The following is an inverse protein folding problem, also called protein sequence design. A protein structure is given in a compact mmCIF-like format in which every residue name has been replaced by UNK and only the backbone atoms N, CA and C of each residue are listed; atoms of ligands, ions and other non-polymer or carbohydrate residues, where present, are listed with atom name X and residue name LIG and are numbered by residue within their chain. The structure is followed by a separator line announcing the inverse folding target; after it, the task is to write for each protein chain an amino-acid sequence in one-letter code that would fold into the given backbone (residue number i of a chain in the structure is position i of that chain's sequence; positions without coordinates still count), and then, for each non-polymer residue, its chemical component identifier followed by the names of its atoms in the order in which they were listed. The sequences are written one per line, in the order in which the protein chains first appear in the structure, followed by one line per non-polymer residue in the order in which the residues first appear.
data_IF_162008378232
#
_entry.id   IF_162008378232
#
_cell.length_a   1.000
_cell.length_b   1.000
_cell.length_c   1.000
_cell.angle_alpha   90.00
_cell.angle_beta   90.00
_cell.angle_gamma   90.00
#
_symmetry.space_group_name_H-M   'P 1'
#
loop_
_entity.id
_entity.type
_entity.pdbx_description
1 polymer ?
#
# COMPACT_ATOMS: atom_id res chain seq x y z
N UNK A 1 1.82 -22.50 25.05
CA UNK A 1 1.48 -21.23 24.50
C UNK A 1 2.25 -20.73 22.98
N UNK A 2 3.27 -21.45 22.48
CA UNK A 2 3.71 -20.74 20.90
C UNK A 2 2.55 -21.24 20.04
N UNK A 3 1.68 -22.47 20.27
CA UNK A 3 1.20 -22.66 19.19
C UNK A 3 -0.07 -22.04 18.32
N UNK A 4 -0.14 -20.94 19.60
CA UNK A 4 -1.96 -19.71 19.25
C UNK A 4 -1.07 -18.45 18.15
N UNK A 5 -0.20 -18.49 18.41
CA UNK A 5 0.66 -17.07 17.71
C UNK A 5 0.74 -17.44 16.59
N UNK A 6 1.20 -18.97 16.06
CA UNK A 6 1.80 -19.47 15.09
C UNK A 6 0.69 -19.41 13.79
N UNK A 7 -0.49 -19.95 14.58
CA UNK A 7 -1.82 -19.82 13.97
C UNK A 7 -2.39 -18.57 13.40
N UNK A 8 -2.36 -18.00 15.03
CA UNK A 8 -3.10 -16.09 13.94
C UNK A 8 -1.91 -15.63 13.42
N UNK A 9 -0.58 -16.04 12.72
CA UNK A 9 0.20 -15.33 11.93
C UNK A 9 -0.05 -15.98 10.83
N UNK A 10 -0.52 -17.13 10.88
CA UNK A 10 0.01 -17.99 9.75
C UNK A 10 -1.58 -17.22 9.08
N UNK A 11 -2.94 -17.33 9.64
CA UNK A 11 -4.00 -17.49 9.47
C UNK A 11 -4.13 -15.95 8.94
N UNK A 12 -3.22 -14.69 9.60
CA UNK A 12 -3.22 -13.26 9.05
C UNK A 12 -2.76 -13.41 7.42
N UNK A 13 -1.30 -14.28 7.89
CA UNK A 13 -0.01 -13.80 6.53
C UNK A 13 -1.14 -14.66 5.19
N UNK A 14 -1.74 -15.48 5.29
CA UNK A 14 -2.96 -16.40 4.25
C UNK A 14 -4.01 -15.32 3.67
N UNK A 15 -4.63 -14.83 4.96
CA UNK A 15 -5.48 -13.80 4.42
C UNK A 15 -5.24 -12.18 3.92
N UNK A 16 -3.92 -12.04 4.10
CA UNK A 16 -3.00 -11.15 3.70
C UNK A 16 -3.31 -11.13 2.12
N UNK A 17 -2.18 -12.00 1.92
CA UNK A 17 -2.18 -12.83 0.28
C UNK A 17 -3.13 -12.83 -0.58
N UNK A 18 -4.06 -14.02 0.06
CA UNK A 18 -5.25 -13.52 -0.64
C UNK A 18 -5.97 -12.46 -0.82
N UNK A 19 -6.26 -11.41 -0.06
CA UNK A 19 -6.53 -10.06 0.04
C UNK A 19 -5.88 -9.12 -0.57
N UNK A 20 -4.43 -9.01 -0.70
CA UNK A 20 -3.58 -8.50 -1.79
C UNK A 20 -3.95 -9.23 -3.50
N UNK A 21 -4.43 -10.07 -3.79
CA UNK A 21 -5.18 -10.50 -4.99
C UNK A 21 -6.33 -9.93 -5.39
N UNK A 22 -7.20 -9.52 -4.85
CA UNK A 22 -8.75 -8.71 -4.72
C UNK A 22 -8.69 -7.52 -5.38
N UNK A 23 -9.68 -6.98 -6.00
CA UNK A 23 -9.93 -5.55 -6.37
C UNK A 23 -10.39 -4.64 -5.18
N UNK A 24 -9.82 -3.50 -5.17
CA UNK A 24 -9.18 -3.04 -3.94
C UNK A 24 -11.34 -2.88 -3.31
N UNK A 25 -11.78 -2.79 -4.44
CA UNK A 25 -13.39 -2.46 -3.59
C UNK A 25 -14.02 -3.83 -3.11
N UNK A 26 -13.74 -5.04 -3.44
CA UNK A 26 -13.78 -6.25 -3.10
C UNK A 26 -13.39 -6.68 -1.62
N UNK A 27 -12.00 -5.89 -1.71
CA UNK A 27 -11.01 -5.90 -0.63
C UNK A 27 -12.07 -5.56 1.01
N UNK A 28 -12.04 -4.19 1.00
CA UNK A 28 -12.89 -4.00 1.87
C UNK A 28 -14.40 -4.85 2.48
N UNK A 29 -14.72 -4.83 1.45
CA UNK A 29 -16.07 -5.76 1.52
C UNK A 29 -15.84 -7.02 2.08
N UNK A 30 -14.85 -7.87 1.68
CA UNK A 30 -14.00 -9.24 2.06
C UNK A 30 -14.11 -8.84 3.39
N UNK A 31 -12.98 -7.86 4.01
CA UNK A 31 -13.21 -7.22 5.33
C UNK A 31 -13.80 -7.14 6.32
N UNK A 32 -14.79 -6.45 5.88
CA UNK A 32 -16.44 -6.37 6.48
C UNK A 32 -16.96 -7.85 6.58
N UNK A 33 -17.23 -8.77 5.82
CA UNK A 33 -17.90 -10.17 6.16
C UNK A 33 -16.85 -10.97 6.83
N UNK A 34 -15.63 -10.86 6.94
CA UNK A 34 -15.02 -11.63 7.50
C UNK A 34 -14.73 -11.08 9.31
N UNK A 35 -14.84 -10.07 9.47
CA UNK A 35 -15.60 -9.38 10.13
C UNK A 35 -16.48 -10.01 11.11
N UNK A 36 -18.06 -9.59 10.37
CA UNK A 36 -19.37 -10.40 11.06
C UNK A 36 -18.79 -11.67 11.28
N UNK A 37 -18.13 -12.46 10.22
CA UNK A 37 -18.25 -14.02 10.29
C UNK A 37 -17.35 -14.05 11.76
N UNK A 38 -16.42 -13.39 11.91
CA UNK A 38 -15.48 -13.84 13.31
C UNK A 38 -16.58 -13.10 14.76
N UNK A 39 -17.55 -12.24 14.18
CA UNK A 39 -18.05 -12.15 15.68
C UNK A 39 -19.10 -12.98 15.75
N UNK A 40 -19.93 -13.65 14.52
CA UNK A 40 -20.97 -15.07 14.79
C UNK A 40 -20.35 -15.85 15.64
N UNK A 41 -19.36 -15.91 14.53
CA UNK A 41 -18.71 -17.68 15.01
C UNK A 41 -18.03 -17.27 16.35
N UNK A 42 -17.32 -15.98 17.43
CA UNK A 42 -17.22 -16.00 18.65
C UNK A 42 -18.33 -16.28 19.63
N UNK A 43 -19.79 -15.04 19.41
CA UNK A 43 -21.06 -15.68 19.95
C UNK A 43 -21.66 -17.20 20.04
N UNK A 44 -21.62 -18.04 18.71
CA UNK A 44 -22.00 -19.12 18.62
C UNK A 44 -20.91 -20.58 18.87
N UNK A 45 -20.11 -20.11 18.69
CA UNK A 45 -19.31 -21.30 18.95
C UNK A 45 -18.12 -21.03 20.35
N UNK A 46 -18.71 -21.67 21.63
CA UNK A 46 -18.19 -21.20 22.83
C UNK A 46 -16.72 -21.77 23.16
N UNK A 47 -17.46 -22.92 22.33
CA UNK A 47 -15.91 -24.13 22.26
C UNK A 47 -14.62 -24.26 21.63
N UNK A 48 -14.77 -23.60 21.01
CA UNK A 48 -13.23 -23.63 19.97
C UNK A 48 -12.50 -22.38 19.92
N UNK A 49 -11.72 -22.22 21.09
CA UNK A 49 -10.41 -21.68 21.21
C UNK A 49 -9.53 -21.60 19.85
N UNK A 50 -9.50 -22.37 18.92
CA UNK A 50 -8.39 -22.93 17.91
C UNK A 50 -9.03 -21.83 16.62
N UNK A 51 -10.38 -22.02 16.69
CA UNK A 51 -11.12 -21.42 15.65
C UNK A 51 -11.50 -20.55 15.60
N UNK A 52 -11.50 -19.33 16.81
CA UNK A 52 -11.35 -18.48 17.23
C UNK A 52 -9.79 -17.26 16.99
N UNK A 53 -9.08 -18.05 17.13
CA UNK A 53 -7.54 -17.25 16.84
C UNK A 53 -7.50 -17.27 15.56
N UNK A 54 -7.56 -17.95 14.69
CA UNK A 54 -7.64 -17.87 13.39
C UNK A 54 -8.22 -17.19 12.54
N UNK A 55 -9.45 -16.91 13.36
CA UNK A 55 -10.34 -16.45 12.28
C UNK A 55 -10.03 -14.39 12.43
N UNK A 56 -9.43 -14.33 14.30
CA UNK A 56 -8.78 -13.12 14.29
C UNK A 56 -8.08 -13.02 13.87
N UNK A 57 -7.03 -13.25 13.76
CA UNK A 57 -5.90 -13.66 12.43
C UNK A 57 -6.01 -12.93 11.27
N UNK A 58 -7.31 -13.86 10.31
CA UNK A 58 -7.62 -13.74 9.16
C UNK A 58 -8.02 -12.35 9.20
N UNK A 59 -8.89 -11.91 10.04
CA UNK A 59 -9.59 -10.83 9.80
C UNK A 59 -8.59 -9.16 10.09
N UNK A 60 -7.71 -9.49 11.09
CA UNK A 60 -6.33 -9.01 11.31
C UNK A 60 -5.77 -8.51 10.05
N UNK A 61 -5.61 -9.35 9.03
CA UNK A 61 -4.84 -9.45 8.07
C UNK A 61 -5.24 -8.83 6.55
N UNK A 62 -6.63 -8.72 6.34
CA UNK A 62 -7.55 -8.30 5.84
C UNK A 62 -8.10 -6.84 5.78
N UNK A 63 -7.57 -6.35 6.90
CA UNK A 63 -8.00 -5.43 7.64
C UNK A 63 -6.30 -4.67 7.40
N UNK A 64 -5.22 -4.72 7.58
CA UNK A 64 -4.03 -4.36 7.22
C UNK A 64 -3.75 -3.94 5.75
N UNK A 65 -4.77 -4.99 4.78
CA UNK A 65 -4.38 -4.81 3.15
C UNK A 65 -5.38 -3.78 2.97
N UNK A 66 -6.44 -3.54 3.72
CA UNK A 66 -7.72 -2.52 3.56
C UNK A 66 -7.14 -1.34 3.85
N UNK A 67 -6.42 -1.61 4.87
CA UNK A 67 -5.41 0.10 5.32
C UNK A 67 -4.34 0.19 4.98
N UNK A 68 -3.92 -0.15 4.17
CA UNK A 68 -2.57 0.43 3.19
C UNK A 68 -3.44 0.82 1.82
N UNK A 69 -4.27 0.20 1.52
CA UNK A 69 -4.90 0.48 -0.10
C UNK A 69 -5.52 2.04 0.47
N UNK A 70 -6.49 2.32 1.42
CA UNK A 70 -6.94 3.67 2.25
C UNK A 70 -5.70 4.79 2.20
N UNK A 71 -5.09 4.44 2.84
CA UNK A 71 -4.03 5.06 2.97
C UNK A 71 -3.01 5.50 2.01
N UNK A 72 -2.60 4.42 1.77
CA UNK A 72 -1.54 4.81 0.31
C UNK A 72 -1.65 4.96 -1.13
N UNK A 73 -2.24 3.76 -1.52
CA UNK A 73 -3.00 3.30 -2.79
C UNK A 73 -4.51 4.94 -3.54
N UNK A 74 -4.86 5.02 -2.60
CA UNK A 74 -6.27 5.71 -2.89
C UNK A 74 -5.73 7.27 -2.86
N UNK A 75 -5.02 7.83 -2.36
CA UNK A 75 -4.71 9.30 -2.31
C UNK A 75 -3.43 9.07 -3.67
N UNK A 76 -2.84 8.36 -3.45
CA UNK A 76 -1.88 8.40 -4.50
C UNK A 76 -2.29 7.86 -5.76
N UNK A 77 -3.87 7.75 -6.67
CA UNK A 77 -4.35 7.09 -7.52
C UNK A 77 -5.34 8.63 -7.83
N UNK A 78 -5.81 9.46 -6.88
CA UNK A 78 -6.40 10.43 -7.00
C UNK A 78 -5.14 11.67 -7.58
N UNK A 79 -4.14 11.18 -7.42
CA UNK A 79 -2.93 12.19 -7.89
C UNK A 79 -3.06 12.12 -9.55
N UNK A 80 -3.26 11.00 -10.52
CA UNK A 80 -3.21 10.28 -11.34
C UNK A 80 -4.08 11.65 -12.80
N UNK A 81 -3.56 12.13 -13.64
CA UNK A 81 -2.98 13.29 -14.21
C UNK A 81 -3.41 14.56 -13.46
N UNK A 82 -3.18 14.58 -12.65
CA UNK A 82 -2.82 16.09 -11.74
C UNK A 82 -1.24 16.76 -12.31
N UNK A 83 -0.96 17.70 -12.68
CA UNK A 83 0.18 18.76 -12.14
C UNK A 83 0.57 19.14 -11.27
N UNK A 84 1.79 18.63 -10.37
CA UNK A 84 2.19 19.08 -9.13
C UNK A 84 3.69 19.58 -9.30
N UNK A 85 4.12 20.81 -8.46
CA UNK A 85 5.47 20.40 -7.82
C UNK A 85 5.82 19.72 -7.09
N UNK A 86 6.94 18.96 -7.23
CA UNK A 86 7.53 18.29 -5.87
C UNK A 86 8.36 18.55 -5.53
N UNK A 87 9.03 18.38 -4.61
CA UNK A 87 10.56 18.38 -3.97
C UNK A 87 10.75 17.22 -2.95
N UNK A 88 11.82 16.86 -3.22
CA UNK A 88 12.32 15.16 -2.93
C UNK A 88 13.19 15.27 -2.78
N UNK A 89 14.14 13.68 -3.05
CA UNK A 89 15.17 13.40 -2.32
C UNK A 89 15.52 12.04 -3.51
N UNK A 90 16.35 11.74 -4.59
CA UNK A 90 16.35 10.71 -5.36
C UNK A 90 17.26 9.33 -4.72
N UNK A 91 16.23 8.53 -4.34
CA UNK A 91 16.87 7.69 -3.60
C UNK A 91 17.24 6.28 -4.57
N UNK A 92 17.05 6.39 -6.03
CA UNK A 92 17.63 5.20 -6.72
C UNK A 92 17.90 6.09 -8.07
N UNK A 93 18.54 5.51 -9.23
CA UNK A 93 18.57 5.77 -10.72
C UNK A 93 18.44 4.35 -11.23
N UNK A 94 17.81 3.75 -12.31
CA UNK A 94 17.94 2.97 -12.72
C UNK A 94 17.56 3.28 -14.26
N UNK A 95 18.23 2.34 -15.30
CA UNK A 95 17.71 2.41 -16.72
C UNK A 95 16.57 1.70 -17.14
N UNK A 96 15.48 2.42 -17.70
CA UNK A 96 14.38 2.02 -18.54
C UNK A 96 14.10 2.74 -19.89
N UNK A 97 14.01 1.47 -20.98
CA UNK A 97 14.12 1.95 -21.98
C UNK A 97 14.81 2.45 -22.53
N UNK A 98 16.23 2.42 -22.10
CA UNK A 98 17.29 3.73 -22.30
C UNK A 98 17.62 4.83 -22.07
N UNK A 99 16.51 4.96 -21.07
CA UNK A 99 16.38 6.61 -20.56
C UNK A 99 16.41 6.38 -18.59
N UNK A 100 17.05 7.22 -18.24
CA UNK A 100 17.10 7.28 -16.91
C UNK A 100 15.98 7.18 -16.26
N UNK A 101 15.81 6.74 -15.33
CA UNK A 101 14.22 7.08 -14.32
C UNK A 101 14.93 7.33 -12.92
N UNK A 102 14.58 7.90 -12.32
CA UNK A 102 14.72 8.40 -11.12
C UNK A 102 13.66 7.77 -9.95
N UNK A 103 13.98 6.97 -8.59
CA UNK A 103 13.26 6.88 -7.77
C UNK A 103 13.56 8.34 -7.17
N UNK A 104 12.08 8.45 -6.97
CA UNK A 104 12.30 10.06 -5.71
C UNK A 104 11.42 9.61 -4.51
N UNK A 105 11.96 10.05 -3.06
CA UNK A 105 11.03 9.94 -2.00
C UNK A 105 10.77 11.33 -2.14
N UNK A 106 9.57 11.87 -2.38
CA UNK A 106 8.94 13.46 -1.72
C UNK A 106 9.17 13.56 -0.57
N UNK A 107 9.62 15.10 -0.18
CA UNK A 107 8.97 16.07 1.27
C UNK A 107 8.13 16.33 1.12
N UNK A 108 8.01 17.12 -0.10
CA UNK A 108 6.78 17.41 0.04
C UNK A 108 6.13 17.41 -1.83
N UNK A 109 4.77 17.67 -1.87
CA UNK A 109 4.01 17.57 -2.98
C UNK A 109 3.10 19.23 -2.66
N UNK A 110 2.99 20.14 -3.38
CA UNK A 110 2.14 21.42 -3.85
C UNK A 110 1.09 21.08 -4.34
N UNK A 111 0.19 20.01 -3.78
CA UNK A 111 -0.79 19.90 -4.40
C UNK A 111 -2.15 19.45 -2.97
N UNK A 112 -3.32 19.78 -3.07
CA UNK A 112 -3.99 19.74 -1.98
C UNK A 112 -5.17 18.40 -1.63
N UNK A 113 -4.62 17.94 -0.12
CA UNK A 113 -4.76 16.84 -0.52
C UNK A 113 -3.98 15.49 -0.78
N UNK A 114 -2.98 15.71 -1.28
CA UNK A 114 -1.67 14.94 -1.57
C UNK A 114 -0.98 14.07 -0.36
N UNK A 115 -0.89 12.99 0.11
CA UNK A 115 0.15 12.60 0.94
C UNK A 115 1.57 13.02 0.94
N UNK A 116 2.23 13.79 1.86
CA UNK A 116 3.55 14.58 2.04
C UNK A 116 4.51 13.77 1.42
N UNK A 117 4.80 12.06 1.55
CA UNK A 117 5.38 11.38 1.19
C UNK A 117 4.80 10.49 0.50
N UNK A 118 5.23 10.50 -1.02
CA UNK A 118 5.40 9.53 -2.16
C UNK A 118 6.65 8.80 -2.46
N UNK A 119 6.50 7.86 -2.66
CA UNK A 119 7.64 6.99 -3.92
C UNK A 119 7.09 6.96 -5.14
N UNK A 120 7.61 7.89 -5.94
CA UNK A 120 7.57 7.75 -7.23
C UNK A 120 8.46 7.71 -8.30
N UNK A 121 8.83 7.17 -9.54
CA UNK A 121 9.56 7.04 -10.60
C UNK A 121 9.28 8.24 -11.53
N UNK A 122 10.38 9.24 -11.67
CA UNK A 122 10.32 9.91 -12.85
C UNK A 122 11.13 9.88 -14.00
N UNK A 123 10.64 10.08 -15.03
CA UNK A 123 11.07 9.79 -16.29
C UNK A 123 10.66 10.61 -16.96
N UNK A 124 11.40 11.04 -18.18
CA UNK A 124 11.33 12.47 -19.09
C UNK A 124 12.57 13.55 -18.98
N UNK A 125 13.55 13.26 -17.77
CA UNK A 125 14.63 14.07 -17.46
C UNK A 125 16.30 13.64 -18.34
N UNK A 126 15.96 14.32 -19.81
CA UNK A 126 17.08 14.26 -20.61
C UNK A 126 18.31 14.67 -20.44
N UNK A 127 18.74 15.69 -19.85
CA UNK A 127 20.07 16.31 -19.73
C UNK A 127 20.33 16.44 -18.08
N UNK A 128 20.17 15.58 -17.12
CA UNK A 128 20.24 16.05 -16.04
C UNK A 128 21.16 14.87 -15.40
N UNK A 129 22.60 15.19 -15.27
CA UNK A 129 23.37 13.76 -14.61
C UNK A 129 22.71 14.28 -12.56
N UNK A 130 21.75 13.30 -12.35
CA UNK A 130 21.10 13.46 -11.05
C UNK A 130 21.49 12.33 -10.76
N UNK A 131 22.28 12.14 -9.36
CA UNK A 131 23.23 10.74 -8.73
C UNK A 131 22.02 10.88 -7.87
N UNK A 132 22.21 9.11 -7.06
CA UNK A 132 21.33 9.17 -5.82
C UNK A 132 21.79 9.96 -4.30
N UNK A 133 20.41 10.44 -3.93
CA UNK A 133 20.80 10.97 -2.90
C UNK A 133 20.97 12.64 -2.80
N UNK A 134 20.74 13.22 -4.72
CA UNK A 134 20.49 14.50 -4.92
C UNK A 134 19.07 14.68 -4.23
N UNK A 135 19.04 15.86 -4.05
CA UNK A 135 17.44 17.16 -3.76
C UNK A 135 17.30 17.76 -5.37
N UNK A 136 15.77 16.81 -5.74
CA UNK A 136 15.59 17.78 -6.48
C UNK A 136 14.30 18.86 -6.51
N UNK A 137 13.92 19.44 -6.69
CA UNK A 137 12.72 20.28 -6.93
C UNK A 137 11.90 20.40 -8.66
N UNK A 138 10.97 19.85 -9.01
CA UNK A 138 10.78 19.69 -10.45
C UNK A 138 9.01 19.80 -10.47
N UNK A 139 8.51 20.32 -11.36
CA UNK A 139 6.72 20.16 -11.54
C UNK A 139 6.50 18.44 -12.33
N UNK A 140 5.91 17.88 -11.69
CA UNK A 140 5.34 16.61 -12.66
C UNK A 140 4.16 16.48 -12.99
N UNK A 141 3.42 15.42 -13.94
CA UNK A 141 2.43 15.13 -14.35
C UNK A 141 2.14 13.81 -13.33
N UNK A 142 1.88 13.39 -13.10
CA UNK A 142 1.25 12.37 -12.13
C UNK A 142 0.44 11.21 -13.52
N UNK A 143 1.30 10.17 -13.37
CA UNK A 143 0.63 9.33 -14.95
C UNK A 143 0.37 7.59 -13.78
N UNK A 144 -0.67 7.08 -14.39
CA UNK A 144 -0.51 5.68 -13.53
C UNK A 144 0.64 4.52 -14.04
N UNK A 145 0.85 4.04 -13.40
CA UNK A 145 1.86 2.78 -13.56
C UNK A 145 1.41 1.41 -14.67
N UNK A 146 1.77 1.60 -15.92
CA UNK A 146 0.74 0.33 -16.65
C UNK A 146 2.15 -0.83 -16.38
#
# INVERSE_FOLDING_TARGET
MPYKFIKFGGAMLTAALAAAFLPPELCAAAGGVQLLAAAVFTAVLRGCKTTKVCLFGAAAGVILVAANLFVSYYPAQALCGEKAAIAGTVTEVSAGNGRPVYTVETESVALSGAPQRLKIKLSGFYEASISPYDKIKCSVTFAENA
#
